data_IF_662414834787
#
_entry.id   IF_662414834787
#
_cell.length_a   1.000
_cell.length_b   1.000
_cell.length_c   1.000
_cell.angle_alpha   90.00
_cell.angle_beta   90.00
_cell.angle_gamma   90.00
#
_symmetry.space_group_name_H-M   'P 1'
#
loop_
_entity.id
_entity.type
_entity.pdbx_description
1 polymer ?
#
# COMPACT_ATOMS: atom_id res chain seq x y z
N UNK A 1 37.64 31.79 -1.04
CA UNK A 1 38.64 31.35 -1.24
C UNK A 1 40.05 31.68 -0.44
N UNK A 2 40.16 32.89 0.30
CA UNK A 2 40.88 32.93 1.11
C UNK A 2 40.75 32.25 2.83
N UNK A 3 39.92 31.43 3.00
CA UNK A 3 39.88 31.06 3.90
C UNK A 3 40.18 29.94 3.89
N UNK A 4 40.43 28.52 2.44
CA UNK A 4 40.79 27.88 2.61
C UNK A 4 42.41 27.63 2.42
N UNK A 5 42.84 28.87 2.23
CA UNK A 5 44.38 28.89 1.51
C UNK A 5 45.44 28.85 3.12
N UNK A 6 44.02 29.99 4.16
CA UNK A 6 44.41 29.71 5.75
C UNK A 6 44.47 28.55 6.41
N UNK A 7 43.91 27.42 6.08
CA UNK A 7 44.10 25.98 5.82
C UNK A 7 44.95 25.22 5.73
N UNK A 8 45.17 25.45 4.05
CA UNK A 8 46.12 24.47 3.94
C UNK A 8 48.23 24.79 4.36
N UNK A 9 47.97 26.62 4.83
CA UNK A 9 49.26 26.84 5.68
C UNK A 9 49.18 26.25 6.98
N UNK A 10 48.22 26.09 7.36
CA UNK A 10 48.15 25.36 8.78
C UNK A 10 48.47 23.84 8.61
N UNK A 11 48.28 22.85 7.44
CA UNK A 11 48.54 21.63 7.70
C UNK A 11 49.77 21.89 6.65
N UNK A 12 50.81 22.10 6.22
CA UNK A 12 51.85 22.62 5.59
C UNK A 12 52.79 22.50 6.46
N UNK A 13 52.52 23.73 8.09
CA UNK A 13 52.97 23.94 9.32
C UNK A 13 53.14 23.06 10.32
N UNK A 14 52.05 22.15 9.94
CA UNK A 14 51.85 20.95 11.31
C UNK A 14 52.32 19.62 10.38
N UNK A 15 53.18 19.34 9.28
CA UNK A 15 54.08 18.50 8.93
C UNK A 15 54.48 17.67 9.80
N UNK A 16 55.07 17.93 11.08
CA UNK A 16 55.98 17.25 11.69
C UNK A 16 56.01 16.87 13.59
N UNK A 17 54.33 16.38 13.54
CA UNK A 17 54.26 15.87 14.41
C UNK A 17 52.78 14.75 14.58
N UNK A 18 53.01 14.02 13.71
CA UNK A 18 53.07 12.81 14.25
C UNK A 18 53.20 12.04 15.74
N UNK A 19 52.36 12.37 16.44
CA UNK A 19 51.88 11.51 17.52
C UNK A 19 50.65 11.87 18.39
N UNK A 20 49.32 11.58 18.79
CA UNK A 20 48.63 11.31 19.85
C UNK A 20 47.32 12.54 19.01
N UNK A 21 46.77 11.67 18.31
CA UNK A 21 45.36 12.21 17.83
C UNK A 21 44.54 11.65 19.43
N UNK A 22 43.81 12.85 20.01
CA UNK A 22 43.20 12.33 21.31
C UNK A 22 42.00 11.55 21.11
N UNK A 23 41.66 10.69 21.77
CA UNK A 23 40.27 9.63 21.47
C UNK A 23 38.99 10.62 21.73
N UNK A 24 38.90 12.17 21.82
CA UNK A 24 38.16 12.71 21.46
C UNK A 24 37.87 13.54 19.56
N UNK A 25 38.81 13.23 18.86
CA UNK A 25 38.15 13.17 17.73
C UNK A 25 37.73 12.30 16.83
N UNK A 26 38.49 11.26 17.35
CA UNK A 26 37.33 9.71 16.81
C UNK A 26 35.94 10.00 17.04
N UNK A 27 35.41 10.43 18.27
CA UNK A 27 34.54 10.28 18.78
C UNK A 27 33.30 11.24 18.19
N UNK A 28 34.24 12.55 17.40
CA UNK A 28 33.16 13.79 16.95
C UNK A 28 33.22 13.22 15.40
N UNK A 29 33.83 12.49 14.77
CA UNK A 29 33.88 12.10 13.32
C UNK A 29 32.61 11.06 13.79
N UNK A 30 32.75 10.26 14.96
CA UNK A 30 31.27 9.07 14.48
C UNK A 30 30.52 9.86 14.94
N UNK A 31 30.40 10.63 15.80
CA UNK A 31 28.92 11.98 16.35
C UNK A 31 28.87 12.35 15.27
N UNK A 32 29.60 13.08 13.95
CA UNK A 32 29.44 13.87 12.93
C UNK A 32 28.53 12.85 12.09
N UNK A 33 28.79 11.88 11.53
CA UNK A 33 28.65 10.68 10.90
C UNK A 33 27.65 10.46 11.33
N UNK A 34 27.06 10.11 12.59
CA UNK A 34 25.59 9.52 13.35
C UNK A 34 24.47 10.60 13.30
N UNK A 35 25.19 11.91 13.62
CA UNK A 35 24.49 13.52 13.03
C UNK A 35 23.97 13.70 11.34
N UNK A 36 25.45 13.47 10.99
CA UNK A 36 25.07 13.68 9.01
C UNK A 36 23.95 12.72 9.17
N UNK A 37 24.29 11.16 9.36
CA UNK A 37 22.96 10.11 9.07
C UNK A 37 21.30 10.71 9.37
N UNK A 38 21.38 11.33 11.02
CA UNK A 38 20.36 11.54 11.74
C UNK A 38 19.24 12.83 11.18
N UNK A 39 20.40 13.67 10.41
CA UNK A 39 20.05 14.72 9.76
C UNK A 39 19.02 14.25 8.34
N UNK A 40 19.29 13.28 7.91
CA UNK A 40 18.05 13.20 6.83
C UNK A 40 17.33 12.03 6.60
N UNK A 41 16.20 13.29 7.15
CA UNK A 41 14.97 12.64 7.12
C UNK A 41 14.45 12.60 5.98
N UNK A 42 14.79 12.52 5.07
CA UNK A 42 14.32 12.28 3.16
C UNK A 42 14.74 10.86 3.20
N UNK A 43 15.82 9.83 3.98
CA UNK A 43 16.18 8.89 3.22
C UNK A 43 15.03 7.70 3.95
N UNK A 44 15.13 6.76 3.83
CA UNK A 44 13.93 5.57 4.42
C UNK A 44 14.71 4.86 5.25
N UNK A 45 13.74 4.61 5.82
CA UNK A 45 14.41 3.88 7.43
C UNK A 45 13.74 2.87 7.72
N UNK A 46 14.54 1.92 7.66
CA UNK A 46 14.21 0.27 8.07
C UNK A 46 14.39 0.19 9.59
N UNK A 47 12.88 0.28 10.10
CA UNK A 47 12.99 -0.07 12.15
C UNK A 47 13.48 -1.50 12.27
N UNK A 48 14.61 -1.74 13.01
CA UNK A 48 14.97 -2.93 13.19
C UNK A 48 14.53 -3.43 14.46
N UNK A 49 13.76 -4.92 14.91
CA UNK A 49 13.79 -5.09 16.65
C UNK A 49 14.73 -5.20 17.11
N UNK A 50 15.28 -5.11 18.22
CA UNK A 50 16.36 -4.46 18.86
C UNK A 50 16.26 -5.79 20.41
N UNK A 51 16.08 -6.76 20.13
CA UNK A 51 16.24 -8.15 21.32
C UNK A 51 14.66 -8.26 22.00
N UNK A 52 13.96 -6.98 21.71
CA UNK A 52 12.24 -7.04 22.32
C UNK A 52 11.45 -8.36 21.57
N UNK A 53 10.55 -8.87 22.40
CA UNK A 53 9.37 -9.60 21.61
C UNK A 53 8.87 -9.07 20.76
N UNK A 54 8.35 -9.67 19.90
CA UNK A 54 8.09 -9.10 18.33
C UNK A 54 6.27 -8.63 18.69
N UNK A 55 5.53 -8.68 19.97
CA UNK A 55 4.14 -8.25 19.86
C UNK A 55 4.44 -6.87 20.36
N UNK A 56 5.65 -6.79 21.46
CA UNK A 56 5.81 -5.07 21.93
C UNK A 56 6.24 -4.48 20.96
N UNK A 57 7.11 -4.81 20.05
CA UNK A 57 7.74 -4.37 18.90
C UNK A 57 6.82 -3.48 17.89
N UNK A 58 5.65 -4.48 17.56
CA UNK A 58 4.63 -3.96 16.91
C UNK A 58 3.26 -3.34 17.23
N UNK A 59 3.60 -2.96 18.62
CA UNK A 59 2.41 -2.12 19.72
C UNK A 59 3.59 -0.87 19.96
N UNK A 60 5.09 -0.61 19.80
CA UNK A 60 5.49 0.61 19.30
C UNK A 60 5.29 0.82 18.35
N UNK A 61 5.02 0.42 16.74
CA UNK A 61 4.98 0.76 15.85
C UNK A 61 3.62 1.09 15.21
N UNK A 62 2.48 0.69 16.59
CA UNK A 62 0.92 0.83 16.09
C UNK A 62 1.12 2.40 17.04
N UNK A 63 1.61 2.99 18.07
CA UNK A 63 1.74 3.94 18.70
C UNK A 63 2.08 5.11 17.72
N UNK A 64 3.62 4.83 16.63
CA UNK A 64 4.08 6.15 16.05
C UNK A 64 2.62 5.92 14.53
N UNK A 65 1.84 4.65 14.11
CA UNK A 65 1.27 4.71 13.55
C UNK A 65 -0.56 5.25 13.59
N UNK A 66 -0.63 5.88 14.79
CA UNK A 66 -1.90 6.66 15.28
C UNK A 66 -1.55 7.78 14.97
N UNK A 67 -0.28 8.42 15.15
CA UNK A 67 0.26 9.96 15.23
C UNK A 67 0.12 10.73 14.01
N UNK A 68 -0.78 11.74 13.89
CA UNK A 68 -0.97 12.70 13.12
C UNK A 68 0.43 13.44 12.38
N UNK A 69 1.27 13.38 13.11
CA UNK A 69 2.56 13.77 12.69
C UNK A 69 3.82 13.23 12.19
N UNK A 70 2.92 12.21 11.32
CA UNK A 70 4.16 10.95 10.74
C UNK A 70 3.95 11.35 9.41
N UNK A 71 4.76 11.94 8.31
CA UNK A 71 5.19 11.78 6.99
C UNK A 71 5.34 11.12 6.54
N UNK A 72 4.99 11.04 4.91
CA UNK A 72 5.11 10.17 4.15
C UNK A 72 5.91 9.09 4.15
N UNK A 73 6.93 9.31 4.28
CA UNK A 73 8.19 8.72 4.15
C UNK A 73 8.51 7.74 5.64
N UNK A 74 7.73 8.67 6.81
CA UNK A 74 7.86 8.02 7.88
C UNK A 74 6.50 6.62 8.08
N UNK A 75 6.14 6.95 7.48
CA UNK A 75 4.42 6.27 7.61
C UNK A 75 4.74 4.84 6.57
N UNK A 76 5.53 4.98 5.18
CA UNK A 76 5.82 4.00 5.04
C UNK A 76 6.75 3.07 5.45
N UNK A 77 8.07 3.38 5.83
CA UNK A 77 8.88 2.89 6.95
C UNK A 77 7.73 1.93 7.90
N UNK A 78 7.22 2.50 8.79
CA UNK A 78 6.55 1.95 9.83
C UNK A 78 5.79 0.84 9.19
N UNK A 79 4.83 1.11 8.41
CA UNK A 79 3.57 0.25 7.76
C UNK A 79 4.71 -0.76 7.19
N UNK A 80 5.98 -0.98 6.30
CA UNK A 80 6.65 -2.19 6.18
C UNK A 80 7.41 -2.65 7.31
N UNK A 81 7.53 -2.25 8.34
CA UNK A 81 8.15 -2.55 9.60
C UNK A 81 6.72 -3.47 10.25
N UNK A 82 5.77 -3.04 10.15
CA UNK A 82 4.72 -4.20 10.84
C UNK A 82 4.18 -5.09 9.70
N UNK A 83 4.34 -5.11 8.66
CA UNK A 83 4.25 -6.01 8.08
C UNK A 83 5.69 -7.14 7.91
N UNK A 84 6.63 -6.73 8.24
CA UNK A 84 7.89 -7.86 8.46
C UNK A 84 7.81 -8.28 10.03
N UNK A 85 7.08 -7.61 11.26
CA UNK A 85 6.85 -8.07 12.27
C UNK A 85 5.62 -9.96 11.76
N UNK A 86 5.31 -9.97 11.02
CA UNK A 86 4.08 -10.37 10.37
C UNK A 86 4.96 -11.94 9.68
N UNK A 87 5.83 -10.98 8.95
CA UNK A 87 6.48 -12.37 7.65
C UNK A 87 7.86 -11.78 7.35
N UNK A 88 9.10 -12.26 8.13
CA UNK A 88 10.50 -11.71 7.94
C UNK A 88 11.18 -11.48 6.66
N UNK A 89 10.33 -12.61 5.93
CA UNK A 89 10.84 -12.69 4.56
C UNK A 89 10.11 -12.00 3.70
N UNK A 90 8.94 -11.37 3.63
CA UNK A 90 8.59 -10.22 2.93
C UNK A 90 8.98 -8.87 3.09
N UNK A 91 9.54 -8.71 4.28
CA UNK A 91 10.53 -7.98 4.68
C UNK A 91 11.93 -7.77 4.80
N UNK A 92 12.32 -9.05 4.21
CA UNK A 92 13.84 -9.21 3.57
C UNK A 92 13.80 -8.76 2.11
N UNK A 93 12.45 -9.02 1.52
CA UNK A 93 12.78 -8.75 0.00
C UNK A 93 11.99 -7.71 -0.52
N UNK A 94 11.21 -6.84 0.23
CA UNK A 94 11.07 -5.19 0.49
C UNK A 94 12.83 -4.62 0.42
N UNK A 95 12.98 -4.83 1.68
CA UNK A 95 14.61 -4.45 1.53
C UNK A 95 15.27 -4.65 0.44
N UNK A 96 15.53 -6.07 0.26
CA UNK A 96 16.67 -5.89 -0.70
C UNK A 96 15.27 -4.97 -2.18
N UNK A 97 14.47 -5.06 -2.59
CA UNK A 97 14.03 -4.00 -3.38
C UNK A 97 14.02 -2.33 -3.06
N UNK A 98 14.20 -1.85 -2.09
CA UNK A 98 14.50 -1.20 -1.74
C UNK A 98 16.08 -0.06 -1.92
N UNK A 99 16.69 -1.40 -1.73
CA UNK A 99 18.28 -0.87 -2.17
C UNK A 99 18.43 -1.06 -3.20
N UNK A 100 17.62 -1.75 -4.38
CA UNK A 100 18.27 -1.69 -5.80
C UNK A 100 17.83 -0.19 -6.51
N UNK A 101 16.34 0.39 -5.13
CA UNK A 101 15.72 1.70 -5.87
C UNK A 101 16.75 2.92 -5.25
N UNK A 102 17.39 2.06 -4.04
CA UNK A 102 17.18 3.40 -3.10
C UNK A 102 19.20 3.12 -2.73
N UNK A 103 19.71 4.14 -2.59
CA UNK A 103 21.29 4.27 -2.65
C UNK A 103 21.11 4.16 -1.35
N UNK A 104 20.86 4.56 -0.55
CA UNK A 104 21.24 4.42 1.10
C UNK A 104 19.93 4.03 1.61
N UNK A 105 19.75 2.92 2.70
CA UNK A 105 18.89 2.31 3.64
C UNK A 105 19.45 2.46 4.65
N UNK A 106 18.69 2.94 6.01
CA UNK A 106 19.83 3.08 7.23
C UNK A 106 18.83 2.35 7.86
N UNK A 107 19.20 1.46 8.87
CA UNK A 107 18.36 0.81 9.79
C UNK A 107 19.05 1.16 11.33
N UNK A 108 17.43 1.61 11.62
CA UNK A 108 17.58 2.26 13.32
C UNK A 108 16.56 1.19 13.78
N UNK A 109 16.98 1.34 15.54
CA UNK A 109 15.97 1.24 16.27
C UNK A 109 14.31 2.00 16.46
N UNK A 110 13.47 1.77 16.79
CA UNK A 110 12.55 2.70 17.15
C UNK A 110 12.43 3.81 18.02
N UNK A 111 13.64 3.66 18.95
CA UNK A 111 13.87 4.71 20.05
C UNK A 111 14.98 5.77 18.99
N UNK A 112 15.32 5.56 17.93
CA UNK A 112 16.39 5.98 17.08
C UNK A 112 15.51 6.75 16.25
N UNK A 113 14.51 6.03 15.85
CA UNK A 113 13.97 6.39 14.53
C UNK A 113 12.47 7.58 14.70
N UNK A 114 12.02 7.47 16.11
CA UNK A 114 11.25 8.49 16.77
C UNK A 114 12.07 9.80 17.18
N UNK A 115 13.42 9.72 17.99
CA UNK A 115 14.20 10.87 17.68
C UNK A 115 14.50 11.39 16.48
N UNK A 116 14.65 11.07 15.47
CA UNK A 116 15.19 10.77 14.09
C UNK A 116 14.03 12.05 13.66
N UNK A 117 13.06 11.64 13.57
CA UNK A 117 12.22 11.93 12.97
C UNK A 117 10.82 13.21 13.85
N UNK A 118 11.96 13.58 14.69
CA UNK A 118 11.26 14.48 16.04
C UNK A 118 9.55 14.53 16.13
N UNK A 119 9.40 13.08 16.55
CA UNK A 119 7.64 12.94 16.80
C UNK A 119 7.50 12.98 18.77
N UNK A 120 6.89 13.72 18.76
CA UNK A 120 6.24 14.16 20.21
C UNK A 120 5.52 12.86 20.56
N UNK A 121 5.91 11.47 21.13
CA UNK A 121 5.16 10.04 20.94
C UNK A 121 5.91 9.41 22.19
N UNK A 122 5.29 9.16 23.33
CA UNK A 122 5.52 8.04 24.10
C UNK A 122 5.63 6.79 24.01
N UNK A 123 6.29 5.95 23.14
CA UNK A 123 6.66 4.76 22.66
C UNK A 123 6.50 3.62 23.47
N UNK A 124 6.81 4.12 25.09
CA UNK A 124 6.93 3.39 25.86
C UNK A 124 5.86 2.89 26.80
N UNK A 125 4.76 4.04 26.54
CA UNK A 125 3.31 3.81 26.86
C UNK A 125 3.00 2.74 26.43
N UNK A 126 2.38 1.73 26.37
CA UNK A 126 1.30 0.85 25.75
C UNK A 126 0.19 0.31 26.37
N UNK A 127 -0.22 1.40 27.14
CA UNK A 127 -1.07 1.23 28.12
C UNK A 127 -2.78 0.75 27.19
N UNK A 128 -2.98 1.42 26.61
CA UNK A 128 -3.95 1.40 25.38
C UNK A 128 -3.73 -0.25 24.81
N UNK A 129 -2.41 -0.54 24.36
CA UNK A 129 -2.41 -2.16 23.71
C UNK A 129 -1.72 -3.20 25.09
N UNK A 130 -2.55 -2.94 26.37
CA UNK A 130 -2.12 -4.33 27.21
C UNK A 130 -2.70 -5.59 26.99
N UNK A 131 -4.06 -5.39 26.39
CA UNK A 131 -4.65 -6.94 26.62
C UNK A 131 -4.73 -6.92 24.84
N UNK A 132 -3.55 -7.11 24.00
CA UNK A 132 -3.51 -7.05 23.11
C UNK A 132 -2.70 -8.80 22.31
N UNK A 133 -3.00 -9.63 21.63
CA UNK A 133 -3.17 -10.34 21.15
C UNK A 133 -2.47 -10.90 19.86
N UNK A 134 -1.31 -11.42 19.53
CA UNK A 134 -0.76 -11.48 18.07
C UNK A 134 -1.61 -11.35 16.91
N UNK A 135 -3.23 -11.83 17.06
CA UNK A 135 -4.33 -12.23 16.15
C UNK A 135 -4.52 -10.72 15.97
N UNK A 136 -4.36 -9.58 16.82
CA UNK A 136 -4.86 -8.19 16.46
C UNK A 136 -4.25 -7.54 15.60
N UNK A 137 -2.67 -7.95 15.44
CA UNK A 137 -1.51 -7.73 14.70
C UNK A 137 -1.36 -8.11 13.30
N UNK A 138 -2.03 -9.53 13.27
CA UNK A 138 -2.38 -10.02 11.50
C UNK A 138 -4.20 -9.38 10.98
N UNK A 139 -4.94 -8.64 11.80
CA UNK A 139 -5.82 -7.96 11.35
C UNK A 139 -5.91 -7.24 11.21
N UNK A 140 -4.94 -6.08 11.77
CA UNK A 140 -4.10 -4.81 11.60
C UNK A 140 -3.73 -4.63 10.12
N UNK A 141 -2.49 -5.40 10.00
CA UNK A 141 -1.51 -6.06 8.83
C UNK A 141 -2.27 -6.12 7.50
N UNK A 142 -3.46 -7.01 7.68
CA UNK A 142 -4.71 -7.31 6.85
C UNK A 142 -5.09 -6.12 6.68
N UNK A 143 -5.39 -4.96 7.20
CA UNK A 143 -6.22 -3.53 6.46
C UNK A 143 -5.14 -2.62 5.58
N UNK A 144 -3.74 -3.09 6.65
CA UNK A 144 -2.71 -1.89 6.00
C UNK A 144 -2.22 -2.69 4.55
N UNK A 145 -2.45 -4.31 4.41
CA UNK A 145 -2.10 -4.37 3.08
C UNK A 145 -3.27 -4.43 2.21
N UNK A 146 -4.73 -3.80 2.18
CA UNK A 146 -5.03 -3.41 1.71
C UNK A 146 -5.13 -2.15 1.05
N UNK A 147 -4.21 -1.18 1.51
CA UNK A 147 -4.16 0.36 1.14
C UNK A 147 -3.44 0.11 -0.18
N UNK A 148 -2.31 -1.08 -0.36
CA UNK A 148 -1.39 -1.05 -1.77
C UNK A 148 -2.73 -0.78 -2.91
N UNK A 149 -3.78 -1.18 -2.81
CA UNK A 149 -4.59 -0.97 -3.58
C UNK A 149 -5.66 0.56 -3.76
N UNK A 150 -6.07 1.20 -2.76
CA UNK A 150 -7.17 2.00 -2.48
C UNK A 150 -6.25 3.33 -2.35
N UNK A 151 -6.61 4.43 -2.53
CA UNK A 151 -6.54 5.96 -2.31
C UNK A 151 -7.75 6.35 -1.01
N UNK A 152 -7.30 6.96 0.09
CA UNK A 152 -7.73 7.16 1.05
C UNK A 152 -8.24 9.02 1.19
N UNK A 153 -9.13 9.36 1.65
CA UNK A 153 -9.45 10.72 1.44
C UNK A 153 -11.03 10.96 2.50
N UNK A 154 -11.20 12.17 3.19
CA UNK A 154 -11.94 12.63 3.90
C UNK A 154 -13.34 12.45 3.42
N UNK A 155 -13.73 12.28 2.12
CA UNK A 155 -14.72 11.54 1.67
C UNK A 155 -15.06 10.18 1.74
N UNK A 156 -14.32 9.38 1.93
CA UNK A 156 -14.42 7.92 1.84
C UNK A 156 -13.67 6.99 2.69
N UNK A 157 -12.72 7.52 3.68
CA UNK A 157 -11.98 6.87 5.08
C UNK A 157 -12.57 6.05 5.71
N UNK A 158 -13.79 6.71 6.01
CA UNK A 158 -14.90 6.11 7.24
C UNK A 158 -15.87 4.84 6.86
N UNK A 159 -16.06 5.25 6.15
CA UNK A 159 -16.95 4.43 5.06
C UNK A 159 -16.08 3.12 4.57
N UNK A 160 -15.09 3.20 3.95
CA UNK A 160 -13.63 2.28 3.90
C UNK A 160 -13.69 1.48 5.15
N UNK A 161 -13.49 2.16 5.84
CA UNK A 161 -12.90 1.18 7.39
C UNK A 161 -13.61 0.46 7.66
N UNK A 162 -14.93 0.98 7.89
CA UNK A 162 -15.98 0.28 8.49
C UNK A 162 -16.18 -0.87 7.96
N UNK A 163 -15.82 -0.60 6.40
CA UNK A 163 -16.43 -1.73 5.79
C UNK A 163 -14.98 -2.91 5.83
N UNK A 164 -14.39 -2.55 5.81
CA UNK A 164 -12.76 -3.32 6.44
C UNK A 164 -12.85 -3.71 7.76
N UNK A 165 -13.31 -3.60 8.59
CA UNK A 165 -13.76 -3.58 9.76
C UNK A 165 -14.43 -5.60 9.70
N UNK A 166 -15.40 -4.68 9.20
CA UNK A 166 -16.63 -5.90 8.93
C UNK A 166 -15.69 -7.37 8.05
N UNK A 167 -15.41 -6.95 7.25
CA UNK A 167 -14.74 -7.81 6.15
C UNK A 167 -13.44 -8.65 6.99
N UNK A 168 -12.75 -8.59 7.87
CA UNK A 168 -11.98 -9.31 8.61
C UNK A 168 -12.02 -9.30 9.74
N UNK A 169 -13.30 -8.69 10.99
CA UNK A 169 -13.26 -9.43 11.72
C UNK A 169 -14.38 -10.82 12.21
N UNK A 170 -15.13 -10.90 11.07
CA UNK A 170 -16.03 -11.87 10.56
C UNK A 170 -15.19 -13.04 10.19
N UNK A 171 -14.46 -13.04 9.46
CA UNK A 171 -13.59 -14.51 9.05
C UNK A 171 -12.00 -14.55 9.86
N UNK A 172 -11.75 -13.99 10.93
CA UNK A 172 -10.92 -14.10 11.91
C UNK A 172 -11.96 -14.55 13.24
N UNK A 173 -12.58 -14.20 13.39
CA UNK A 173 -13.35 -14.79 14.61
C UNK A 173 -14.01 -13.94 15.71
N UNK A 174 -13.45 -12.64 15.48
CA UNK A 174 -13.78 -11.62 16.33
C UNK A 174 -15.29 -10.84 16.05
N UNK A 175 -15.98 -10.45 17.39
CA UNK A 175 -16.97 -9.53 17.17
C UNK A 175 -16.97 -8.31 16.54
N UNK A 176 -17.35 -7.85 15.47
CA UNK A 176 -17.82 -6.52 14.99
C UNK A 176 -17.75 -5.11 15.63
N UNK A 177 -18.14 -5.46 16.84
CA UNK A 177 -18.58 -4.38 17.96
C UNK A 177 -17.26 -4.51 19.13
N UNK A 178 -16.34 -5.62 18.67
CA UNK A 178 -14.74 -5.65 19.51
C UNK A 178 -14.52 -3.81 19.41
N UNK A 179 -14.50 -3.41 20.65
CA UNK A 179 -13.86 -1.80 20.78
C UNK A 179 -12.33 -2.06 20.40
N UNK A 180 -11.84 -2.91 21.18
CA UNK A 180 -10.82 -3.26 20.14
C UNK A 180 -9.68 -2.84 19.07
N UNK A 181 -10.86 -3.67 17.76
CA UNK A 181 -10.75 -3.60 16.62
C UNK A 181 -10.15 -1.77 16.35
N UNK A 182 -10.96 -0.66 17.27
CA UNK A 182 -10.55 0.46 16.35
C UNK A 182 -9.25 1.20 16.88
N UNK A 183 -8.78 1.02 17.39
CA UNK A 183 -7.30 0.82 18.30
C UNK A 183 -6.00 0.39 17.29
N UNK A 184 -6.46 -0.48 16.09
CA UNK A 184 -5.01 -0.98 15.35
C UNK A 184 -5.93 -0.13 13.65
N UNK A 185 -6.53 0.35 13.68
CA UNK A 185 -7.07 0.75 12.25
C UNK A 185 -5.53 1.71 12.25
N UNK A 186 -5.65 1.82 10.26
CA UNK A 186 -4.46 2.65 10.49
C UNK A 186 -5.61 4.59 10.03
N UNK A 187 -4.69 5.51 10.92
CA UNK A 187 -5.23 6.69 10.42
C UNK A 187 -5.75 6.80 9.27
N UNK A 188 -6.41 8.02 8.95
CA UNK A 188 -6.64 8.45 7.73
C UNK A 188 -5.31 8.68 6.96
N UNK A 189 -4.90 9.83 8.07
CA UNK A 189 -3.10 10.55 7.67
C UNK A 189 -2.31 9.42 7.13
N UNK A 190 -1.92 8.09 7.87
CA UNK A 190 -1.40 7.24 7.97
C UNK A 190 -1.31 6.56 6.10
N UNK A 191 -2.85 6.30 6.12
CA UNK A 191 -3.55 5.34 5.16
C UNK A 191 -3.16 6.35 4.03
N UNK A 192 -3.16 7.50 3.85
CA UNK A 192 -3.41 8.19 2.35
C UNK A 192 -1.55 8.69 2.17
N UNK A 193 -0.99 8.43 3.30
CA UNK A 193 0.65 8.61 3.03
C UNK A 193 1.42 7.07 2.84
N UNK A 194 0.86 5.64 3.08
CA UNK A 194 1.23 4.60 3.06
C UNK A 194 0.86 4.22 1.37
N UNK A 195 -0.38 4.83 0.98
CA UNK A 195 -0.87 4.60 -0.28
C UNK A 195 0.23 5.34 -1.48
N UNK A 196 0.42 6.71 -0.76
CA UNK A 196 1.16 7.16 -1.71
C UNK A 196 2.56 6.55 -2.52
N UNK A 197 3.19 6.24 -0.60
CA UNK A 197 4.54 6.18 -1.19
C UNK A 197 4.54 4.44 -1.85
N UNK A 198 3.39 3.76 -1.63
CA UNK A 198 3.40 2.21 -2.01
C UNK A 198 3.07 2.43 -3.67
N UNK A 199 1.99 3.60 -4.03
CA UNK A 199 1.47 3.78 -5.58
C UNK A 199 2.76 4.19 -6.04
N UNK A 200 3.86 4.77 -5.69
CA UNK A 200 4.83 6.01 -7.05
C UNK A 200 6.15 4.04 -6.61
N UNK A 201 6.17 3.37 -6.22
CA UNK A 201 6.76 2.75 -6.37
C UNK A 201 6.13 0.84 -6.80
N UNK A 202 6.27 0.73 -7.93
CA UNK A 202 5.53 -0.25 -8.47
C UNK A 202 6.10 -1.74 -8.05
N UNK A 203 7.40 -2.19 -7.80
CA UNK A 203 7.93 -3.42 -7.30
C UNK A 203 7.52 -3.58 -6.10
N UNK A 204 7.39 -2.86 -5.41
CA UNK A 204 7.05 -2.41 -3.94
C UNK A 204 6.08 -3.41 -4.15
N UNK A 205 5.07 -2.38 -4.90
CA UNK A 205 3.45 -2.81 -4.66
C UNK A 205 3.46 -4.30 -5.25
N UNK A 206 3.87 -4.47 -6.30
CA UNK A 206 3.82 -6.12 -6.81
C UNK A 206 4.49 -6.62 -5.98
N UNK A 207 5.19 -6.54 -5.20
CA UNK A 207 6.46 -7.64 -3.87
C UNK A 207 5.02 -7.71 -3.27
N UNK A 208 4.42 -6.91 -2.68
CA UNK A 208 3.47 -6.68 -1.79
C UNK A 208 2.13 -8.29 -1.62
N UNK A 209 1.85 -7.57 -3.17
CA UNK A 209 1.17 -8.61 -3.65
C UNK A 209 0.84 -9.93 -3.96
N UNK A 210 2.39 -10.42 -4.63
CA UNK A 210 2.81 -11.56 -4.87
C UNK A 210 2.98 -12.55 -3.26
N UNK A 211 3.68 -11.88 -2.35
CA UNK A 211 3.94 -12.05 -1.10
C UNK A 211 2.79 -12.68 -0.57
N UNK A 212 1.26 -11.51 -0.36
CA UNK A 212 0.22 -11.70 0.12
C UNK A 212 -0.66 -12.77 -0.67
N UNK A 213 -0.44 -13.17 -2.15
CA UNK A 213 -0.92 -14.20 -2.94
C UNK A 213 -0.03 -15.43 -2.36
N UNK A 214 1.33 -15.75 -2.14
CA UNK A 214 1.98 -16.78 -1.55
C UNK A 214 1.48 -17.41 -0.11
N UNK A 215 0.95 -16.72 0.93
CA UNK A 215 0.94 -16.35 2.37
C UNK A 215 -0.05 -16.90 2.26
N UNK A 216 -1.75 -16.38 1.39
CA UNK A 216 -2.96 -17.37 0.67
C UNK A 216 -3.16 -18.33 0.75
N UNK A 217 -2.15 -19.45 0.60
CA UNK A 217 -2.16 -20.62 0.83
C UNK A 217 -2.06 -21.30 2.31
N UNK A 218 -1.58 -20.28 2.96
CA UNK A 218 -1.11 -20.92 4.03
C UNK A 218 -2.11 -21.04 5.05
N UNK A 219 -2.42 -22.26 5.68
CA UNK A 219 -3.46 -22.24 6.89
C UNK A 219 -3.16 -21.51 7.96
N UNK A 220 -4.50 -21.41 8.89
CA UNK A 220 -4.39 -20.53 9.68
C UNK A 220 -5.27 -19.32 9.22
N UNK A 221 -5.11 -18.19 10.31
CA UNK A 221 -5.57 -17.18 10.35
C UNK A 221 -4.48 -15.94 9.50
N UNK A 222 -3.24 -16.22 9.62
CA UNK A 222 -2.58 -15.32 8.41
C UNK A 222 -3.30 -15.49 7.04
N UNK A 223 -3.11 -16.84 7.19
CA UNK A 223 -3.59 -17.27 5.40
C UNK A 223 -4.90 -17.00 5.15
N UNK A 224 -5.68 -16.74 5.99
CA UNK A 224 -7.36 -16.14 6.05
C UNK A 224 -7.29 -14.80 5.87
N UNK A 225 -6.60 -13.80 6.41
CA UNK A 225 -6.66 -12.54 5.80
C UNK A 225 -5.77 -12.32 5.24
N UNK A 226 -5.21 -12.92 4.22
CA UNK A 226 -4.01 -12.76 2.87
C UNK A 226 -5.58 -13.30 1.91
N UNK A 227 -6.15 -13.86 1.99
CA UNK A 227 -7.32 -14.51 1.52
C UNK A 227 -8.34 -13.11 0.99
N UNK A 228 -8.88 -13.08 2.36
CA UNK A 228 -9.58 -11.61 2.26
C UNK A 228 -9.06 -10.31 1.68
N UNK A 229 -7.98 -9.80 2.22
CA UNK A 229 -6.80 -8.94 1.45
C UNK A 229 -7.17 -9.47 -0.07
N UNK A 230 -6.97 -10.57 -0.47
CA UNK A 230 -6.43 -10.76 -2.09
C UNK A 230 -7.92 -10.56 -2.58
N UNK A 231 -9.40 -11.08 -1.96
CA UNK A 231 -10.49 -10.77 -2.30
C UNK A 231 -10.95 -9.25 -2.72
N UNK A 232 -10.56 -8.44 -1.26
CA UNK A 232 -10.91 -7.03 -1.34
C UNK A 232 -10.04 -6.37 -2.18
N UNK A 233 -8.92 -6.17 -2.58
CA UNK A 233 -8.24 -5.88 -3.71
C UNK A 233 -8.85 -6.40 -5.43
N UNK A 234 -9.51 -7.01 -5.38
CA UNK A 234 -9.89 -7.56 -7.00
C UNK A 234 -10.59 -6.74 -7.26
N UNK A 235 -10.28 -6.27 -8.39
CA UNK A 235 -10.84 -5.21 -9.25
C UNK A 235 -10.27 -3.94 -9.08
N UNK A 236 -9.51 -3.78 -8.09
CA UNK A 236 -8.80 -2.32 -7.49
C UNK A 236 -8.55 -1.43 -8.97
N UNK A 237 -8.81 -0.76 -8.43
CA UNK A 237 -8.50 0.94 -9.65
C UNK A 237 -9.50 -0.16 -11.19
N UNK A 238 -9.77 -0.98 -11.48
CA UNK A 238 -10.38 -1.47 -12.56
C UNK A 238 -12.33 -1.20 -12.86
N UNK A 239 -12.90 -0.23 -11.79
CA UNK A 239 -13.84 0.10 -11.54
C UNK A 239 -15.08 0.65 -12.72
N UNK A 240 -13.87 1.54 -13.54
CA UNK A 240 -14.25 1.86 -14.80
C UNK A 240 -14.42 0.93 -16.14
N UNK A 241 -13.18 0.11 -16.44
CA UNK A 241 -13.22 -0.89 -17.10
C UNK A 241 -14.45 -1.99 -16.77
N UNK A 242 -14.91 -2.34 -15.49
CA UNK A 242 -15.58 -3.25 -15.42
C UNK A 242 -17.34 -3.31 -15.25
N UNK A 243 -17.33 -1.62 -14.78
CA UNK A 243 -18.91 -1.25 -15.30
C UNK A 243 -18.66 -1.30 -16.65
N UNK A 244 -17.85 -0.65 -17.80
CA UNK A 244 -17.95 -1.11 -19.24
C UNK A 244 -18.52 -2.02 -19.50
N UNK A 245 -17.50 -3.29 -18.88
CA UNK A 245 -17.39 -4.39 -19.59
C UNK A 245 -19.03 -4.87 -19.59
N UNK A 246 -19.41 -4.90 -18.15
CA UNK A 246 -20.71 -5.27 -17.85
C UNK A 246 -21.93 -4.62 -18.79
N UNK A 247 -21.86 -3.14 -18.40
CA UNK A 247 -23.23 -2.51 -19.01
C UNK A 247 -23.33 -2.21 -20.56
N UNK A 248 -21.94 -2.37 -20.50
CA UNK A 248 -21.95 -1.65 -22.40
C UNK A 248 -21.57 -3.32 -23.23
N UNK A 249 -20.73 -3.83 -22.72
CA UNK A 249 -20.42 -4.92 -23.25
C UNK A 249 -21.32 -6.32 -23.90
N UNK A 250 -22.01 -6.49 -22.11
CA UNK A 250 -22.26 -8.06 -22.00
C UNK A 250 -23.86 -7.36 -22.04
N UNK A 251 -24.36 -6.34 -21.45
CA UNK A 251 -25.75 -6.23 -21.86
C UNK A 251 -26.59 -5.30 -22.53
N UNK A 252 -26.03 -3.87 -23.40
CA UNK A 252 -25.84 -3.70 -24.46
C UNK A 252 -25.11 -3.30 -25.28
N UNK A 253 -25.09 -4.46 -26.42
CA UNK A 253 -23.96 -4.14 -26.92
C UNK A 253 -24.39 -3.21 -28.09
N UNK A 254 -25.28 -3.07 -28.54
CA UNK A 254 -25.90 -2.72 -29.52
C UNK A 254 -25.45 -0.51 -29.65
N UNK A 255 -25.40 -0.30 -28.51
CA UNK A 255 -24.95 0.99 -28.29
C UNK A 255 -23.52 1.12 -28.72
N UNK A 256 -22.60 0.39 -29.10
CA UNK A 256 -21.68 0.59 -30.06
C UNK A 256 -22.27 1.15 -31.60
N UNK A 257 -23.35 0.66 -32.30
CA UNK A 257 -23.75 1.50 -33.17
C UNK A 257 -24.10 3.01 -33.60
N UNK A 258 -23.86 3.83 -32.20
CA UNK A 258 -23.51 4.96 -31.71
C UNK A 258 -22.06 5.63 -32.28
N UNK A 259 -22.40 6.44 -33.73
CA UNK A 259 -21.31 7.22 -33.64
C UNK A 259 -20.06 7.58 -32.61
N UNK A 260 -20.67 8.19 -31.61
CA UNK A 260 -19.88 8.68 -30.52
C UNK A 260 -18.78 7.57 -29.88
N UNK A 261 -20.03 5.98 -29.52
CA UNK A 261 -19.33 4.88 -29.15
C UNK A 261 -18.39 4.34 -30.28
N UNK A 262 -18.59 4.20 -31.36
CA UNK A 262 -18.09 3.52 -32.68
C UNK A 262 -16.44 4.31 -31.88
N UNK A 263 -16.73 5.44 -31.83
CA UNK A 263 -15.10 6.08 -31.58
C UNK A 263 -14.23 5.78 -30.67
N UNK A 264 -15.33 4.82 -29.21
CA UNK A 264 -14.35 4.81 -28.58
C UNK A 264 -14.28 2.90 -28.22
N UNK A 265 -14.74 2.49 -29.24
CA UNK A 265 -14.57 1.11 -29.21
C UNK A 265 -12.78 0.74 -29.32
N UNK A 266 -12.23 1.02 -30.08
CA UNK A 266 -10.82 0.73 -30.27
C UNK A 266 -10.18 0.92 -28.78
N UNK A 267 -10.38 1.67 -28.08
CA UNK A 267 -9.95 1.58 -27.03
C UNK A 267 -10.06 0.85 -25.66
N UNK A 268 -11.48 0.65 -25.51
CA UNK A 268 -11.87 -0.30 -24.95
C UNK A 268 -11.25 -1.96 -25.94
N UNK A 269 -11.54 -2.51 -26.47
CA UNK A 269 -10.68 -3.80 -27.34
C UNK A 269 -9.62 -3.74 -27.15
N UNK A 270 -8.93 -2.56 -26.58
CA UNK A 270 -7.11 -2.43 -25.76
C UNK A 270 -7.46 -2.69 -25.20
N UNK A 271 -7.78 -2.24 -23.77
CA UNK A 271 -8.22 -2.72 -22.30
C UNK A 271 -8.76 -4.14 -22.23
N UNK A 272 -9.35 -4.71 -22.84
CA UNK A 272 -10.10 -5.96 -22.68
C UNK A 272 -8.98 -7.18 -23.69
N UNK A 273 -8.24 -6.66 -24.59
CA UNK A 273 -6.83 -7.49 -24.80
C UNK A 273 -5.77 -7.63 -23.78
N UNK A 274 -5.53 -6.35 -23.10
CA UNK A 274 -4.61 -6.64 -22.60
C UNK A 274 -5.35 -7.21 -20.93
N UNK A 275 -6.40 -7.10 -20.45
CA UNK A 275 -7.44 -7.48 -19.32
C UNK A 275 -6.89 -9.30 -19.80
N UNK A 276 -7.26 -10.01 -21.03
CA UNK A 276 -6.93 -11.04 -21.14
C UNK A 276 -5.64 -11.71 -20.93
N UNK A 277 -4.80 -10.82 -21.84
CA UNK A 277 -3.46 -11.22 -21.77
C UNK A 277 -2.73 -11.47 -20.35
N UNK A 278 -3.42 -11.06 -19.39
CA UNK A 278 -2.69 -11.44 -17.88
C UNK A 278 -3.29 -12.89 -17.80
N UNK A 279 -4.34 -12.89 -17.80
CA UNK A 279 -4.61 -14.45 -17.62
C UNK A 279 -5.31 -14.50 -16.44
N UNK A 280 -4.84 -15.46 -15.62
CA UNK A 280 -5.53 -15.56 -13.76
C UNK A 280 -5.27 -14.44 -13.31
N UNK A 281 -4.51 -13.28 -13.18
CA UNK A 281 -4.18 -12.66 -12.52
C UNK A 281 -4.68 -11.12 -13.22
N UNK A 282 -5.30 -10.98 -14.17
CA UNK A 282 -6.22 -9.74 -14.57
C UNK A 282 -6.55 -9.09 -13.97
N UNK A 283 -7.32 -9.45 -12.53
CA UNK A 283 -8.42 -8.79 -11.78
C UNK A 283 -7.79 -7.94 -10.45
N UNK A 284 -6.30 -8.31 -10.94
CA UNK A 284 -4.90 -7.79 -9.78
C UNK A 284 -3.95 -6.74 -11.15
N UNK A 285 -4.22 -7.00 -12.34
CA UNK A 285 -3.45 -6.36 -13.36
C UNK A 285 -2.69 -4.69 -13.03
N UNK A 286 -3.42 -3.72 -12.37
CA UNK A 286 -3.22 -2.34 -11.75
C UNK A 286 -2.28 -2.99 -10.17
N UNK A 287 -2.19 -3.80 -9.91
CA UNK A 287 -1.45 -3.41 -8.73
C UNK A 287 -0.45 -4.62 -9.09
N UNK A 288 -0.16 -5.66 -10.35
CA UNK A 288 1.13 -6.22 -10.78
C UNK A 288 1.95 -5.65 -11.67
N UNK A 289 1.25 -4.88 -12.55
CA UNK A 289 2.11 -4.09 -13.79
C UNK A 289 2.47 -2.77 -13.33
N UNK A 290 3.55 -1.43 -14.20
CA UNK A 290 4.11 -0.58 -13.90
C UNK A 290 2.67 -0.12 -14.63
N UNK A 291 2.54 1.45 -14.10
CA UNK A 291 1.29 2.27 -14.48
C UNK A 291 1.58 2.70 -16.17
N UNK A 292 2.54 2.37 -16.71
CA UNK A 292 3.02 2.49 -18.11
C UNK A 292 2.28 1.31 -19.10
N UNK A 293 1.88 0.15 -18.75
CA UNK A 293 1.46 -0.99 -18.82
C UNK A 293 0.00 -1.16 -18.53
N UNK A 294 -0.38 -0.41 -18.09
CA UNK A 294 -2.14 0.18 -17.34
C UNK A 294 -2.73 1.29 -18.18
N UNK A 295 -2.03 1.79 -18.75
CA UNK A 295 -2.75 3.20 -19.39
C UNK A 295 -4.08 3.09 -19.88
N UNK A 296 -4.49 1.65 -20.63
CA UNK A 296 -5.92 1.60 -21.11
C UNK A 296 -6.83 1.66 -20.10
N UNK A 297 -6.89 1.23 -18.67
CA UNK A 297 -7.70 1.35 -17.78
C UNK A 297 -7.48 2.36 -16.97
N UNK A 298 -7.11 3.78 -17.06
CA UNK A 298 -6.66 5.05 -16.92
C UNK A 298 -8.01 5.56 -16.92
N UNK A 299 -8.84 6.46 -16.14
CA UNK A 299 -10.34 7.09 -16.06
C UNK A 299 -10.30 7.99 -17.46
N UNK A 300 -9.16 8.79 -18.01
CA UNK A 300 -9.05 10.04 -19.33
C UNK A 300 -9.48 9.15 -20.29
N UNK A 301 -8.61 7.83 -20.74
CA UNK A 301 -8.91 6.80 -21.75
C UNK A 301 -10.36 6.38 -21.73
N UNK A 302 -10.96 5.78 -20.66
CA UNK A 302 -12.14 5.27 -20.83
C UNK A 302 -13.31 6.20 -20.27
N UNK A 303 -13.42 7.37 -20.31
CA UNK A 303 -14.55 7.99 -19.66
C UNK A 303 -15.88 8.28 -19.89
N UNK A 304 -15.07 8.40 -21.34
CA UNK A 304 -17.40 8.54 -22.26
C UNK A 304 -17.28 6.98 -22.25
N UNK A 305 -17.07 6.28 -22.20
CA UNK A 305 -17.68 4.83 -22.42
C UNK A 305 -18.46 4.50 -20.93
N UNK A 306 -17.64 4.95 -19.71
CA UNK A 306 -17.31 4.58 -18.51
C UNK A 306 -18.83 5.63 -17.92
N UNK A 307 -18.60 6.75 -18.53
CA UNK A 307 -20.25 8.10 -18.42
C UNK A 307 -21.38 7.04 -18.75
N UNK A 308 -21.53 6.77 -20.09
CA UNK A 308 -22.55 6.13 -20.05
C UNK A 308 -22.96 4.51 -19.61
N UNK A 309 -22.32 3.89 -19.20
CA UNK A 309 -22.16 2.46 -18.89
C UNK A 309 -22.60 2.81 -17.48
N UNK A 310 -22.18 3.78 -17.04
CA UNK A 310 -22.46 4.35 -15.33
C UNK A 310 -24.55 5.43 -15.31
N UNK A 311 -24.26 5.44 -16.40
CA UNK A 311 -25.74 6.21 -16.79
C UNK A 311 -27.05 4.86 -16.73
N UNK A 312 -26.65 4.20 -17.68
CA UNK A 312 -27.53 3.09 -18.33
C UNK A 312 -27.13 2.59 -16.90
N UNK A 313 -26.23 1.69 -15.80
CA UNK A 313 -26.30 1.43 -14.18
C UNK A 313 -27.15 1.80 -13.37
N UNK A 314 -27.41 3.20 -13.70
CA UNK A 314 -28.05 3.96 -12.24
C UNK A 314 -29.50 4.09 -12.92
N UNK A 315 -30.04 3.76 -14.39
CA UNK A 315 -31.49 3.59 -14.64
C UNK A 315 -31.58 2.24 -14.59
N UNK A 316 -30.92 1.31 -14.57
CA UNK A 316 -31.18 0.33 -13.85
C UNK A 316 -31.48 0.17 -12.44
N UNK A 317 -31.45 1.06 -11.73
CA UNK A 317 -31.56 1.08 -9.96
C UNK A 317 -30.25 0.35 -9.33
N UNK A 318 -29.32 0.73 -10.01
CA UNK A 318 -28.21 0.86 -9.34
C UNK A 318 -27.23 2.12 -8.96
N UNK A 319 -28.45 2.31 -7.45
CA UNK A 319 -28.39 3.68 -6.98
C UNK A 319 -26.93 4.49 -6.40
N UNK A 320 -26.25 2.64 -6.05
CA UNK A 320 -24.99 2.96 -5.86
C UNK A 320 -23.73 4.41 -6.66
N UNK A 321 -23.58 3.58 -7.53
CA UNK A 321 -23.19 4.25 -8.78
C UNK A 321 -23.24 5.83 -9.07
N UNK A 322 -24.40 6.47 -8.10
CA UNK A 322 -24.90 7.84 -8.34
C UNK A 322 -23.63 8.76 -7.93
N UNK A 323 -22.79 7.95 -6.80
CA UNK A 323 -21.86 8.74 -6.21
C UNK A 323 -20.74 8.31 -6.98
N UNK A 324 -20.21 7.87 -7.95
CA UNK A 324 -19.38 7.86 -8.74
C UNK A 324 -19.03 8.50 -9.56
N UNK A 325 -17.64 9.47 -9.67
CA UNK A 325 -17.10 10.35 -10.76
C UNK A 325 -16.23 9.67 -11.66
N UNK A 326 -16.09 8.40 -11.02
CA UNK A 326 -15.01 7.80 -12.36
C UNK A 326 -13.45 8.15 -11.90
N UNK A 327 -13.23 8.74 -11.28
CA UNK A 327 -11.88 9.02 -10.02
C UNK A 327 -11.87 7.60 -8.69
N UNK A 328 -10.63 7.50 -8.60
CA UNK A 328 -10.15 6.63 -7.57
C UNK A 328 -10.83 7.40 -6.16
N UNK A 329 -11.53 8.55 -6.32
CA UNK A 329 -11.89 9.37 -5.23
C UNK A 329 -13.27 8.40 -4.87
N UNK A 330 -14.04 7.43 -5.21
CA UNK A 330 -15.78 7.32 -4.64
C UNK A 330 -15.23 6.36 -3.48
N UNK A 331 -16.14 6.96 -2.46
CA UNK A 331 -16.48 6.27 -1.05
C UNK A 331 -16.38 4.52 -1.47
N UNK A 332 -16.85 4.15 -2.53
CA UNK A 332 -16.81 2.45 -2.10
C UNK A 332 -16.73 1.91 -3.68
N UNK A 333 -16.41 1.38 -4.29
CA UNK A 333 -16.70 0.72 -5.41
C UNK A 333 -15.96 -0.24 -5.61
N UNK A 334 -16.08 -1.56 -4.24
CA UNK A 334 -16.14 -2.98 -4.51
C UNK A 334 -16.95 -2.86 -5.36
N UNK A 335 -16.89 -3.17 -6.70
CA UNK A 335 -17.79 -3.93 -7.38
C UNK A 335 -17.67 -5.47 -6.91
N UNK A 336 -18.86 -5.87 -6.41
CA UNK A 336 -19.38 -6.80 -6.60
C UNK A 336 -19.33 -7.30 -7.64
N UNK A 337 -18.24 -8.31 -8.12
CA UNK A 337 -18.15 -9.12 -9.06
C UNK A 337 -18.69 -10.04 -8.68
N UNK A 338 -20.05 -10.18 -9.46
CA UNK A 338 -21.42 -10.88 -8.69
C UNK A 338 -21.46 -11.66 -8.09
N UNK A 339 -21.38 -12.69 -6.78
CA UNK A 339 -21.30 -13.60 -6.18
C UNK A 339 -21.92 -14.92 -7.32
N UNK A 340 -22.94 -14.54 -8.32
CA UNK A 340 -23.53 -15.58 -9.07
C UNK A 340 -22.42 -16.14 -10.52
N UNK A 341 -21.72 -15.36 -10.54
CA UNK A 341 -20.00 -15.48 -11.50
C UNK A 341 -19.67 -16.69 -10.52
N UNK A 342 -20.20 -18.06 -10.39
CA UNK A 342 -19.73 -19.45 -10.20
C UNK A 342 -18.99 -19.60 -11.31
N UNK A 343 -17.76 -19.33 -10.89
CA UNK A 343 -16.70 -19.82 -11.92
C UNK A 343 -16.72 -20.50 -13.19
N UNK A 344 -17.19 -19.10 -14.39
CA UNK A 344 -17.11 -19.09 -15.48
C UNK A 344 -15.95 -19.93 -16.30
N UNK A 345 -14.93 -21.03 -16.24
CA UNK A 345 -14.15 -21.63 -16.55
C UNK A 345 -14.07 -21.37 -18.20
N UNK A 346 -13.88 -20.64 -18.32
CA UNK A 346 -13.07 -19.82 -19.85
C UNK A 346 -13.26 -20.96 -20.94
N UNK A 347 -12.81 -22.04 -20.66
CA UNK A 347 -12.96 -22.79 -21.31
C UNK A 347 -13.94 -24.24 -21.85
N UNK A 348 -15.30 -23.43 -20.97
CA UNK A 348 -16.79 -23.93 -21.42
C UNK A 348 -17.26 -23.00 -22.24
N UNK A 349 -16.68 -21.92 -22.63
CA UNK A 349 -17.26 -21.00 -23.92
C UNK A 349 -16.68 -21.78 -25.24
N UNK A 350 -15.52 -22.27 -25.36
CA UNK A 350 -14.88 -22.32 -26.72
C UNK A 350 -15.27 -23.84 -26.79
N UNK A 351 -15.93 -24.65 -25.97
CA UNK A 351 -16.34 -26.18 -26.33
C UNK A 351 -17.90 -26.01 -26.65
N UNK A 352 -19.02 -24.77 -25.97
CA UNK A 352 -19.87 -24.87 -26.63
C UNK A 352 -20.34 -24.95 -27.70
N UNK A 353 -20.49 -26.31 -28.60
CA UNK A 353 -21.18 -26.26 -29.78
C UNK A 353 -22.97 -25.72 -29.61
N UNK A 354 -23.22 -24.58 -31.00
CA UNK A 354 -24.39 -24.49 -31.25
C UNK A 354 -25.61 -24.18 -29.99
#
# INVERSE_FOLDING_TARGET
>A
MNEIRMIVDAKEKAGDVISTVPPKLANVEAITTRITKLARPELPWIVRREGEDLLTHYKKLLTIHHSDEVGHLTSFCVGIAMLGCIDLQLYSDIRAILRQEILELVDVSIEEFVQTHDLDIDINDLSDYDKISPYYCIYSTGILLTLIGKRLNDQNYKAWIEARNNSFAVPLGFTVTDPSLFGYQPSQVFAANFYSEVKSRWLIRRRLFVETWALSSKPGMLGTTCKTVLTLLRGAELTNFANISQWLLVLNPEIFCWNTMAKSLPLILRAYKKFISVGPLADWIKLILPDEHVREFHHNTLKVPFTIARQIAITYGNSTLSQVDGTDRSPETQMLFCPRQRSWSWEQRINGKA
#
